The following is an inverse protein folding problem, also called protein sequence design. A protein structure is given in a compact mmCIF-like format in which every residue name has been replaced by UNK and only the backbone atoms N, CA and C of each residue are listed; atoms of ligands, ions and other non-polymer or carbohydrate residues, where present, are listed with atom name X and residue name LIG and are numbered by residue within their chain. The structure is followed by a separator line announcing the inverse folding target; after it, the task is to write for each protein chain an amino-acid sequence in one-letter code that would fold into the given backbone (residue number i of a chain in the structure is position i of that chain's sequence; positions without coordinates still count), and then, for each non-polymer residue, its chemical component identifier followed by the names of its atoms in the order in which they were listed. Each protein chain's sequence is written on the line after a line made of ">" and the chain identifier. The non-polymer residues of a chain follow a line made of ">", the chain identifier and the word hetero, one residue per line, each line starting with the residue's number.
data_IF_626594963309
#
_entry.id   IF_626594963309
#
_cell.length_a   1.000
_cell.length_b   1.000
_cell.length_c   1.000
_cell.angle_alpha   90.00
_cell.angle_beta   90.00
_cell.angle_gamma   90.00
#
_symmetry.space_group_name_H-M   'P 1'
#
loop_
_entity.id
_entity.type
_entity.pdbx_description
1 polymer ?
#
# COMPACT_ATOMS: atom_id res chain seq x y z
N UNK A 1 -16.26 -6.48 24.43
CA UNK A 1 -15.94 -6.67 23.57
C UNK A 1 -15.16 -6.59 22.72
N UNK A 2 -15.04 -7.00 22.27
CA UNK A 2 -14.80 -7.36 22.26
C UNK A 2 -13.93 -6.79 21.49
N UNK A 3 -13.70 -7.07 20.73
CA UNK A 3 -12.84 -6.92 20.30
C UNK A 3 -12.62 -7.00 19.52
N UNK A 4 -12.63 -7.47 18.83
CA UNK A 4 -12.04 -6.88 18.06
C UNK A 4 -11.43 -7.54 16.88
N UNK A 5 -11.69 -8.11 17.48
CA UNK A 5 -11.55 -8.71 15.38
C UNK A 5 -11.31 -7.07 14.49
N UNK A 6 -10.86 -7.04 13.35
CA UNK A 6 -11.42 -6.13 13.08
C UNK A 6 -12.63 -5.33 12.33
N UNK A 7 -12.93 -4.58 13.10
CA UNK A 7 -14.43 -4.09 12.79
C UNK A 7 -14.64 -3.76 11.05
N UNK A 8 -15.60 -4.11 10.32
CA UNK A 8 -15.89 -4.18 9.24
C UNK A 8 -16.36 -2.60 8.41
N UNK A 9 -15.82 -1.46 9.13
CA UNK A 9 -16.10 -0.43 8.64
C UNK A 9 -15.06 0.14 7.29
N UNK A 10 -15.44 1.18 6.92
CA UNK A 10 -14.06 1.13 5.91
C UNK A 10 -12.97 1.68 5.90
N UNK A 11 -12.31 1.55 5.12
CA UNK A 11 -10.80 2.35 5.09
C UNK A 11 -11.00 3.57 4.03
N UNK A 12 -10.76 4.72 4.38
CA UNK A 12 -10.22 5.67 3.50
C UNK A 12 -9.49 5.91 2.55
N UNK A 13 -9.94 6.77 1.42
CA UNK A 13 -8.27 6.68 0.53
C UNK A 13 -7.57 7.67 0.83
N UNK A 14 -6.21 7.79 1.03
CA UNK A 14 -5.27 8.99 0.95
C UNK A 14 -5.16 10.07 0.52
N UNK A 15 -5.94 9.78 -0.51
CA UNK A 15 -6.08 11.33 -1.42
C UNK A 15 -6.20 12.76 -0.67
N UNK A 16 -5.82 13.61 -0.72
CA UNK A 16 -6.28 14.94 -0.58
C UNK A 16 -7.76 15.34 -1.01
N UNK A 17 -8.74 15.60 -0.15
CA UNK A 17 -10.04 15.60 -0.26
C UNK A 17 -10.85 14.38 -1.11
N UNK A 18 -10.04 13.24 -0.87
CA UNK A 18 -10.87 12.32 -1.35
C UNK A 18 -11.61 11.03 -0.37
N UNK A 19 -13.31 11.60 -0.69
CA UNK A 19 -14.06 11.01 0.76
C UNK A 19 -14.34 9.36 0.37
N UNK A 20 -14.06 8.67 -0.62
CA UNK A 20 -14.15 7.59 -1.12
C UNK A 20 -13.29 6.36 -0.30
N UNK A 21 -14.27 5.40 -0.41
CA UNK A 21 -13.46 3.90 0.67
C UNK A 21 -12.16 3.92 -0.21
N UNK A 22 -10.96 3.01 0.21
CA UNK A 22 -10.12 2.90 -0.24
C UNK A 22 -10.05 1.26 -0.76
N UNK A 23 -9.61 0.48 -2.10
CA UNK A 23 -9.79 -0.98 -2.29
C UNK A 23 -8.38 -1.12 -2.48
N UNK A 24 -7.79 -0.40 -2.36
CA UNK A 24 -6.20 -1.19 -2.76
C UNK A 24 -5.08 -0.46 -1.61
N UNK A 25 -3.78 -0.99 -2.05
CA UNK A 25 -2.72 -0.59 -1.30
C UNK A 25 -2.20 -0.69 -1.88
N UNK A 26 -1.07 0.64 -1.63
CA UNK A 26 0.11 0.90 -2.53
C UNK A 26 1.08 0.22 -1.52
N UNK A 27 2.55 -0.70 -1.76
CA UNK A 27 3.59 -0.54 -1.08
C UNK A 27 4.05 -1.08 -1.34
N UNK A 28 5.66 -1.64 -0.79
CA UNK A 28 6.80 -2.03 -1.73
C UNK A 28 7.39 -2.41 -0.18
N UNK A 29 7.93 -3.51 -0.81
CA UNK A 29 8.75 -4.54 -0.22
C UNK A 29 10.12 -4.35 0.26
N UNK A 30 10.14 -3.66 1.74
CA UNK A 30 11.33 -3.60 2.43
C UNK A 30 12.19 -4.82 3.08
N UNK A 31 13.48 -4.78 2.74
CA UNK A 31 14.21 -5.74 3.85
C UNK A 31 15.82 -5.35 3.92
N UNK A 32 16.15 -5.92 5.35
CA UNK A 32 17.60 -5.16 6.16
C UNK A 32 18.44 -6.06 5.98
N UNK A 33 17.96 -7.21 5.01
CA UNK A 33 19.06 -8.66 5.00
C UNK A 33 18.63 -9.37 5.84
N UNK A 34 17.82 -9.46 7.30
CA UNK A 34 17.38 -10.28 8.13
C UNK A 34 16.13 -10.30 8.25
N UNK A 35 15.23 -9.00 8.22
CA UNK A 35 14.21 -8.99 8.28
C UNK A 35 13.06 -8.22 7.02
N UNK A 36 12.27 -8.46 6.60
CA UNK A 36 11.54 -8.06 5.82
C UNK A 36 10.12 -7.54 5.93
N UNK A 37 9.63 -6.71 5.46
CA UNK A 37 8.19 -6.28 5.33
C UNK A 37 7.34 -5.48 4.18
N UNK A 38 6.17 -5.34 4.30
CA UNK A 38 5.87 -4.44 3.37
C UNK A 38 5.54 -3.05 3.69
N UNK A 39 6.24 -2.00 3.62
CA UNK A 39 6.02 -0.73 3.84
C UNK A 39 4.51 0.00 2.72
N UNK A 40 3.63 0.41 3.74
CA UNK A 40 2.44 0.73 3.30
C UNK A 40 2.94 2.31 2.30
N UNK A 41 2.44 2.82 1.23
CA UNK A 41 2.66 4.29 1.03
C UNK A 41 1.09 4.67 0.87
N UNK A 42 0.43 4.11 0.53
CA UNK A 42 -0.89 5.20 0.43
C UNK A 42 -2.56 4.06 -0.17
N UNK A 43 -3.28 4.02 0.72
CA UNK A 43 -4.15 3.41 0.57
C UNK A 43 -5.39 3.78 -0.22
N UNK A 44 -5.93 3.56 -1.75
CA UNK A 44 -6.09 4.53 -2.56
C UNK A 44 -7.70 3.95 -2.97
N UNK A 45 -8.62 4.45 -3.31
CA UNK A 45 -9.93 4.26 -3.92
C UNK A 45 -9.40 4.15 -5.28
N UNK A 46 -10.43 3.36 -6.05
CA UNK A 46 -9.87 3.31 -8.02
C UNK A 46 -9.43 4.61 -8.46
N UNK A 47 -10.38 5.28 -8.07
CA UNK A 47 -10.24 7.09 -8.97
C UNK A 47 -8.71 7.61 -8.95
N UNK A 48 -8.14 7.68 -7.81
CA UNK A 48 -6.88 8.31 -6.92
C UNK A 48 -5.88 7.01 -7.32
N UNK A 49 -6.08 5.63 -8.07
CA UNK A 49 -5.06 4.69 -8.10
C UNK A 49 -3.62 5.24 -9.07
N UNK A 50 -4.01 6.01 -9.90
CA UNK A 50 -3.06 6.26 -10.73
C UNK A 50 -2.22 7.46 -10.12
N UNK A 51 -2.84 8.50 -9.56
CA UNK A 51 -1.98 9.28 -9.23
C UNK A 51 -1.39 9.13 -8.12
N UNK A 52 -1.81 8.58 -6.66
CA UNK A 52 -1.26 7.69 -5.45
C UNK A 52 -0.08 6.98 -5.38
N UNK A 53 -0.17 6.29 -6.79
CA UNK A 53 0.28 5.34 -7.36
C UNK A 53 1.87 6.11 -7.86
N UNK A 54 2.02 6.90 -8.82
CA UNK A 54 3.23 7.85 -9.45
C UNK A 54 3.56 8.66 -7.99
N UNK A 55 2.95 9.12 -6.89
CA UNK A 55 3.32 9.72 -5.79
C UNK A 55 4.32 8.94 -5.06
N UNK A 56 3.73 7.50 -4.97
CA UNK A 56 4.83 6.39 -3.85
C UNK A 56 5.45 5.91 -4.64
N UNK A 57 5.89 6.03 -6.46
CA UNK A 57 6.90 5.94 -6.87
C UNK A 57 8.32 7.38 -6.67
N UNK A 58 7.68 8.39 -6.97
CA UNK A 58 8.10 9.73 -6.26
C UNK A 58 9.02 9.66 -5.25
N UNK A 59 7.80 9.31 -3.98
CA UNK A 59 8.52 8.78 -2.74
C UNK A 59 9.87 7.85 -2.36
N UNK A 60 9.46 6.66 -3.21
CA UNK A 60 10.48 5.19 -3.70
C UNK A 60 12.08 5.96 -4.01
N UNK A 61 11.83 6.63 -5.07
CA UNK A 61 12.85 7.31 -5.66
C UNK A 61 13.93 8.27 -5.01
N UNK A 62 12.96 8.98 -4.10
CA UNK A 62 13.72 9.84 -2.71
C UNK A 62 14.12 9.15 -1.45
N UNK A 63 14.04 8.19 -1.25
CA UNK A 63 14.08 7.03 -0.47
C UNK A 63 15.57 7.07 -0.18
N UNK A 64 16.21 7.44 1.46
CA UNK A 64 17.27 7.14 1.76
C UNK A 64 17.21 5.61 2.03
N UNK A 65 18.81 4.67 1.45
CA UNK A 65 18.67 3.19 2.34
C UNK A 65 19.93 3.19 3.30
N UNK A 66 19.77 2.52 4.26
CA UNK A 66 20.78 2.61 5.18
C UNK A 66 21.85 1.15 4.38
N UNK A 67 22.79 0.57 4.30
CA UNK A 67 23.73 -0.26 4.41
C UNK A 67 22.93 -1.38 4.29
N UNK A 68 22.64 -2.33 3.63
CA UNK A 68 22.13 -3.79 4.17
C UNK A 68 20.55 -3.58 3.48
N UNK A 69 20.02 -2.61 3.72
CA UNK A 69 18.71 -2.35 3.49
C UNK A 69 18.63 -2.32 1.91
N UNK A 70 17.09 -2.71 1.40
CA UNK A 70 16.82 -2.95 -0.03
C UNK A 70 15.13 -2.28 -0.06
N UNK A 71 14.79 -1.88 -1.02
CA UNK A 71 13.41 -1.73 -1.30
C UNK A 71 13.01 -1.17 -2.24
N UNK A 72 11.94 -2.40 -2.50
CA UNK A 72 11.44 -2.40 -3.78
C UNK A 72 10.38 -1.92 -4.61
N UNK A 73 10.02 -2.08 -5.71
CA UNK A 73 9.47 -0.82 -6.69
C UNK A 73 7.61 -1.15 -5.63
N UNK A 74 7.33 0.09 -5.56
CA UNK A 74 5.81 0.37 -5.65
C UNK A 74 4.79 -0.87 -6.42
N UNK A 75 4.32 -1.40 -4.76
CA UNK A 75 2.87 -2.76 -5.90
C UNK A 75 1.33 -2.49 -5.22
N UNK A 76 0.71 -2.67 -6.06
CA UNK A 76 -0.47 -2.26 -5.97
C UNK A 76 -1.29 -3.85 -6.03
N UNK A 77 -1.49 -3.40 -4.42
CA UNK A 77 -2.30 -4.89 -3.92
C UNK A 77 -4.04 -4.60 -3.85
N UNK A 78 -4.64 -5.21 -3.93
CA UNK A 78 -6.21 -4.95 -3.48
C UNK A 78 -6.60 -5.91 -2.24
N UNK A 79 -7.22 -4.90 -1.70
CA UNK A 79 -7.89 -5.38 -0.30
C UNK A 79 -8.95 -5.82 -0.56
N UNK A 80 -9.21 -6.69 0.53
CA UNK A 80 -10.60 -7.41 0.63
C UNK A 80 -10.95 -7.15 2.43
N UNK A 81 -11.77 -6.16 2.82
CA UNK A 81 -12.27 -6.16 4.16
C UNK A 81 -12.14 -7.15 5.05
N UNK A 82 -11.43 -7.23 6.44
CA UNK A 82 -11.19 -8.72 6.86
C UNK A 82 -10.23 -9.36 6.49
N UNK A 83 -9.17 -8.92 5.23
CA UNK A 83 -7.92 -9.40 5.21
C UNK A 83 -7.31 -8.78 5.91
N UNK A 84 -5.99 -10.09 6.02
CA UNK A 84 -4.71 -9.37 6.64
C UNK A 84 -3.82 -9.32 5.32
N UNK A 85 -2.37 -8.67 5.55
CA UNK A 85 -1.61 -8.55 4.51
C UNK A 85 -1.22 -9.44 3.65
N UNK A 86 -1.09 -10.61 3.87
CA UNK A 86 -0.96 -12.11 3.76
C UNK A 86 -1.71 -12.43 2.66
N UNK A 87 -2.70 -11.92 2.83
CA UNK A 87 -4.07 -12.49 1.98
C UNK A 87 -4.44 -10.98 1.15
N UNK A 88 -3.78 -10.35 0.52
CA UNK A 88 -3.95 -9.18 -0.02
C UNK A 88 -3.52 -9.85 -1.90
N UNK A 89 -3.87 -9.56 -2.80
CA UNK A 89 -4.19 -10.28 -4.13
C UNK A 89 -3.49 -8.98 -4.76
N UNK A 90 -2.17 -9.15 -5.24
CA UNK A 90 -1.41 -8.40 -6.44
C UNK A 90 -2.03 -8.07 -7.42
N UNK A 91 -2.08 -6.72 -7.89
CA UNK A 91 -2.62 -6.43 -8.95
C UNK A 91 -1.70 -5.95 -9.97
N UNK A 92 -0.94 -6.17 -10.50
CA UNK A 92 0.49 -6.23 -11.00
C UNK A 92 0.05 -5.25 -12.65
N UNK A 93 -1.18 -5.27 -13.41
CA UNK A 93 -2.02 -4.51 -14.30
C UNK A 93 -2.29 -3.47 -13.82
N UNK A 94 -1.66 -2.99 -12.86
CA UNK A 94 -2.45 -1.87 -12.06
C UNK A 94 -1.25 -1.22 -11.98
N UNK A 95 -0.01 -1.16 -11.91
CA UNK A 95 0.95 -0.91 -11.77
C UNK A 95 1.72 -0.25 -12.64
N UNK A 96 1.20 0.56 -13.07
CA UNK A 96 1.50 1.61 -14.35
C UNK A 96 2.03 2.97 -14.20
N UNK A 97 2.91 3.54 -14.63
CA UNK A 97 3.56 4.81 -14.26
C UNK A 97 3.17 6.03 -15.45
#
# INVERSE_FOLDING_TARGET
>A
MIARAMPPYAVMCYAKGCDREANFKIAARWSDGVTSELKTYFLSCPECLTTLYQSACVKKSACRLAAGESLGDPQVFEMMRGKRDRELVRREELEAH
#
